data_IF_838320178236
#
_entry.id   IF_838320178236
#
_cell.length_a   1.000
_cell.length_b   1.000
_cell.length_c   1.000
_cell.angle_alpha   90.00
_cell.angle_beta   90.00
_cell.angle_gamma   90.00
#
_symmetry.space_group_name_H-M   'P 1'
#
loop_
_entity.id
_entity.type
_entity.pdbx_description
1 polymer ?
#
# COMPACT_ATOMS: atom_id res chain seq x y z
N UNK A 1 -43.10 -44.36 20.34
CA UNK A 1 -43.88 -43.71 19.09
C UNK A 1 -43.55 -43.82 17.86
N UNK A 2 -44.47 -43.93 16.65
CA UNK A 2 -43.70 -43.58 15.44
C UNK A 2 -44.65 -42.31 15.09
N UNK A 3 -44.52 -41.45 13.79
CA UNK A 3 -43.58 -41.86 12.60
C UNK A 3 -43.24 -40.35 12.45
N UNK A 4 -42.00 -40.04 11.79
CA UNK A 4 -41.69 -39.67 10.46
C UNK A 4 -40.31 -39.34 10.21
N UNK A 5 -39.42 -39.76 9.32
CA UNK A 5 -39.06 -39.77 7.73
C UNK A 5 -39.21 -39.01 7.52
N UNK A 6 -38.42 -37.90 7.00
CA UNK A 6 -38.41 -37.36 5.73
C UNK A 6 -37.19 -37.71 5.22
N UNK A 7 -37.31 -38.15 3.76
CA UNK A 7 -36.77 -38.77 2.47
C UNK A 7 -35.86 -38.45 1.42
N UNK A 8 -34.78 -38.69 1.43
CA UNK A 8 -33.67 -39.08 0.03
C UNK A 8 -33.11 -38.54 -0.52
N UNK A 9 -33.61 -36.88 -0.42
CA UNK A 9 -33.91 -36.19 -1.72
C UNK A 9 -32.27 -35.30 -1.34
N UNK A 10 -31.75 -35.01 0.06
CA UNK A 10 -30.74 -34.68 0.50
C UNK A 10 -29.65 -35.47 0.10
N UNK A 11 -29.48 -36.43 -0.16
CA UNK A 11 -28.38 -37.18 -0.78
C UNK A 11 -27.75 -37.36 -2.05
N UNK A 12 -29.00 -37.35 -2.83
CA UNK A 12 -29.00 -37.41 -4.48
C UNK A 12 -28.11 -35.38 -5.09
N UNK A 13 -28.06 -34.44 -3.95
CA UNK A 13 -27.60 -33.41 -4.71
C UNK A 13 -26.11 -33.41 -4.06
N UNK A 14 -25.64 -34.05 -3.32
CA UNK A 14 -23.96 -34.02 -2.75
C UNK A 14 -23.34 -34.85 -3.82
N UNK A 15 -23.70 -36.57 -4.46
CA UNK A 15 -23.24 -37.10 -5.92
C UNK A 15 -22.66 -36.06 -6.67
N UNK A 16 -23.16 -34.86 -6.79
CA UNK A 16 -22.62 -34.17 -8.11
C UNK A 16 -21.97 -33.07 -8.07
N UNK A 17 -20.77 -33.28 -7.25
CA UNK A 17 -19.37 -32.68 -6.91
C UNK A 17 -17.97 -33.54 -6.98
N UNK A 18 -18.10 -34.21 -7.42
CA UNK A 18 -17.18 -35.66 -7.27
C UNK A 18 -16.65 -35.76 -6.38
N UNK A 19 -17.27 -35.09 -4.93
CA UNK A 19 -16.15 -35.41 -3.23
C UNK A 19 -16.68 -36.90 -2.76
N UNK A 20 -16.11 -38.04 -3.68
CA UNK A 20 -16.20 -39.64 -3.08
C UNK A 20 -15.28 -39.73 -2.11
N UNK A 21 -14.78 -39.61 -1.21
CA UNK A 21 -14.02 -39.71 -0.25
C UNK A 21 -15.17 -40.23 0.51
N UNK A 22 -15.26 -41.21 1.16
CA UNK A 22 -16.54 -41.90 2.15
C UNK A 22 -16.23 -41.03 3.30
N UNK A 23 -16.52 -40.53 4.03
CA UNK A 23 -16.83 -40.41 5.61
C UNK A 23 -17.70 -41.65 6.18
N UNK A 24 -16.90 -42.44 6.38
CA UNK A 24 -17.62 -43.55 7.43
C UNK A 24 -18.21 -43.12 8.76
N UNK A 25 -19.59 -42.70 8.76
CA UNK A 25 -20.38 -42.39 10.07
C UNK A 25 -19.61 -43.11 11.17
N UNK A 26 -18.68 -43.18 11.81
CA UNK A 26 -18.58 -43.31 13.33
C UNK A 26 -19.80 -43.59 13.81
N UNK A 27 -19.37 -44.88 14.20
CA UNK A 27 -21.39 -45.20 15.15
C UNK A 27 -20.61 -45.00 16.34
N UNK A 28 -21.40 -44.32 17.51
CA UNK A 28 -21.25 -43.73 19.18
C UNK A 28 -21.20 -44.66 19.86
N UNK A 29 -21.17 -45.72 19.16
CA UNK A 29 -20.83 -47.26 20.11
C UNK A 29 -19.36 -47.70 20.05
N UNK A 30 -18.75 -47.58 18.64
CA UNK A 30 -16.85 -48.10 18.29
C UNK A 30 -15.85 -47.13 18.76
N UNK A 31 -16.22 -45.57 19.84
CA UNK A 31 -15.64 -45.20 20.72
C UNK A 31 -14.78 -45.53 22.23
N UNK A 32 -15.18 -46.79 21.98
CA UNK A 32 -14.50 -47.46 23.22
C UNK A 32 -13.69 -49.00 22.86
N UNK A 33 -13.24 -49.01 21.43
CA UNK A 33 -12.80 -50.41 20.66
C UNK A 33 -11.15 -49.90 20.44
N UNK A 34 -10.88 -48.46 19.80
CA UNK A 34 -10.02 -47.72 19.19
C UNK A 34 -8.63 -48.26 20.08
N UNK A 35 -7.75 -49.43 20.47
CA UNK A 35 -7.01 -49.51 21.06
C UNK A 35 -5.52 -48.86 19.64
N UNK A 36 -5.03 -47.74 20.16
CA UNK A 36 -4.12 -46.96 19.70
C UNK A 36 -3.09 -48.15 20.22
N UNK A 37 -2.09 -48.81 18.62
CA UNK A 37 -0.98 -49.37 19.10
C UNK A 37 0.48 -48.75 19.65
N UNK A 38 0.34 -49.29 20.96
CA UNK A 38 1.40 -48.96 21.72
C UNK A 38 3.11 -49.32 20.86
N UNK A 39 3.60 -48.35 19.68
CA UNK A 39 4.56 -48.84 19.06
C UNK A 39 5.27 -47.98 18.50
N UNK A 40 7.10 -47.59 18.50
CA UNK A 40 7.37 -46.61 18.39
C UNK A 40 7.28 -46.29 16.85
N UNK A 41 6.17 -45.76 16.35
CA UNK A 41 6.02 -44.96 14.88
C UNK A 41 7.14 -44.05 14.94
N UNK A 42 7.76 -43.87 13.69
CA UNK A 42 8.79 -42.63 13.51
C UNK A 42 7.25 -41.29 13.60
N UNK A 43 7.93 -39.99 14.20
CA UNK A 43 7.44 -38.73 14.57
C UNK A 43 7.00 -38.40 12.97
N UNK A 44 5.66 -38.92 12.93
CA UNK A 44 5.00 -37.35 11.72
C UNK A 44 5.04 -36.20 11.89
N UNK A 45 5.96 -35.66 10.72
CA UNK A 45 6.24 -34.09 10.95
C UNK A 45 5.07 -33.45 10.75
N UNK A 46 4.83 -32.69 11.03
CA UNK A 46 3.65 -31.64 11.10
C UNK A 46 2.54 -31.50 10.38
N UNK A 47 1.52 -31.94 10.81
CA UNK A 47 0.24 -32.50 9.60
C UNK A 47 -0.11 -31.08 8.75
N UNK A 48 -0.20 -31.50 7.50
CA UNK A 48 0.08 -30.43 6.26
C UNK A 48 -1.65 -30.35 6.19
N UNK A 49 -1.92 -28.70 6.63
CA UNK A 49 -3.40 -28.01 6.73
C UNK A 49 -4.07 -27.64 5.67
N UNK A 50 -4.46 -28.95 4.69
CA UNK A 50 -4.50 -28.93 3.30
C UNK A 50 -6.51 -28.02 3.51
N UNK A 51 -7.15 -27.56 4.15
CA UNK A 51 -8.16 -26.77 3.96
C UNK A 51 -7.97 -25.53 3.14
N UNK A 52 -8.99 -25.18 3.01
CA UNK A 52 -9.01 -23.53 2.35
C UNK A 52 -9.48 -22.51 3.31
N UNK A 53 -8.52 -21.92 3.67
CA UNK A 53 -8.60 -20.98 4.73
C UNK A 53 -9.72 -19.84 4.60
N UNK A 54 -10.31 -19.73 3.25
CA UNK A 54 -11.02 -18.59 3.39
C UNK A 54 -12.16 -18.85 3.65
N UNK A 55 -12.43 -20.36 3.28
CA UNK A 55 -13.56 -20.67 3.86
C UNK A 55 -13.82 -21.62 5.35
N UNK A 56 -13.36 -21.52 5.91
CA UNK A 56 -12.87 -22.25 7.07
C UNK A 56 -11.59 -21.04 8.32
N UNK A 57 -11.49 -19.76 8.17
CA UNK A 57 -11.14 -18.82 8.71
C UNK A 57 -11.10 -19.12 10.18
N UNK A 58 -9.76 -19.87 11.05
CA UNK A 58 -9.29 -20.38 12.35
C UNK A 58 -8.65 -19.19 12.86
N UNK A 59 -9.21 -18.60 14.26
CA UNK A 59 -8.72 -17.46 15.25
C UNK A 59 -7.75 -17.80 16.22
N UNK A 60 -7.37 -19.04 16.38
CA UNK A 60 -7.13 -19.53 17.12
C UNK A 60 -5.36 -20.68 17.17
N UNK A 61 -5.45 -20.62 15.90
CA UNK A 61 -4.13 -21.45 15.76
C UNK A 61 -3.12 -20.95 15.36
N UNK A 62 -1.95 -21.01 16.65
CA UNK A 62 -0.46 -20.92 17.25
C UNK A 62 -0.34 -22.59 16.65
N UNK A 63 0.98 -22.33 15.65
CA UNK A 63 1.83 -23.50 15.42
C UNK A 63 2.51 -24.23 17.05
N UNK A 64 2.83 -25.31 17.17
CA UNK A 64 3.48 -25.85 18.18
C UNK A 64 4.67 -25.10 18.71
N UNK A 65 5.28 -24.72 18.28
CA UNK A 65 6.20 -23.47 18.72
C UNK A 65 5.94 -21.76 19.28
N UNK A 66 4.46 -21.69 18.99
CA UNK A 66 3.61 -20.41 19.85
C UNK A 66 3.83 -19.49 18.31
N UNK A 67 4.61 -19.58 17.26
CA UNK A 67 4.46 -19.40 15.92
C UNK A 67 3.10 -19.07 15.46
N UNK A 68 2.65 -17.77 14.41
CA UNK A 68 1.61 -17.77 13.38
C UNK A 68 1.91 -18.27 11.94
N UNK A 69 0.95 -19.64 11.72
CA UNK A 69 1.11 -20.50 10.62
C UNK A 69 1.69 -19.46 9.37
N UNK A 70 2.34 -19.78 8.39
CA UNK A 70 2.77 -19.28 6.89
C UNK A 70 1.73 -19.62 5.84
N UNK A 71 1.56 -18.76 4.53
CA UNK A 71 1.03 -18.85 3.81
C UNK A 71 2.17 -20.13 3.02
N UNK A 72 1.25 -20.66 2.46
CA UNK A 72 2.28 -22.21 1.54
C UNK A 72 1.73 -22.02 0.07
N UNK A 73 0.50 -21.64 0.07
CA UNK A 73 -0.25 -22.09 -0.97
C UNK A 73 -1.12 -20.75 -1.21
N UNK A 74 -0.61 -19.78 -2.34
CA UNK A 74 -1.63 -18.70 -2.46
C UNK A 74 -2.40 -18.79 -3.76
N UNK A 75 -3.12 -17.85 -3.87
CA UNK A 75 -4.02 -17.54 -5.04
C UNK A 75 -5.15 -16.93 -5.07
N UNK A 76 -5.93 -16.64 -6.68
CA UNK A 76 -6.93 -15.63 -6.40
C UNK A 76 -7.82 -15.79 -5.60
N UNK A 77 -8.80 -14.88 -4.51
CA UNK A 77 -9.71 -14.59 -3.85
C UNK A 77 -11.00 -14.33 -4.34
N UNK A 78 -11.95 -14.48 -3.56
CA UNK A 78 -13.08 -13.98 -4.42
C UNK A 78 -13.14 -13.04 -4.79
N UNK A 79 -14.03 -12.69 -5.84
CA UNK A 79 -14.35 -11.53 -6.74
C UNK A 79 -14.17 -10.16 -6.05
N UNK A 80 -14.04 -8.78 -6.12
CA UNK A 80 -14.45 -8.15 -5.16
C UNK A 80 -14.09 -6.74 -6.51
N UNK A 81 -14.91 -5.70 -5.66
CA UNK A 81 -14.75 -4.49 -6.45
C UNK A 81 -13.36 -3.63 -5.71
N UNK A 82 -12.26 -3.21 -6.36
CA UNK A 82 -11.20 -2.36 -6.23
C UNK A 82 -11.92 -1.26 -5.02
N UNK A 83 -11.27 -0.80 -4.21
CA UNK A 83 -11.75 0.41 -2.70
C UNK A 83 -12.15 1.40 -3.54
N UNK A 84 -11.10 2.04 -4.53
CA UNK A 84 -10.66 3.22 -5.14
C UNK A 84 -11.89 3.51 -6.44
N UNK A 85 -12.74 2.50 -6.61
CA UNK A 85 -13.92 2.54 -7.58
C UNK A 85 -15.22 1.77 -6.75
N UNK A 86 -15.14 1.66 -5.53
CA UNK A 86 -15.77 0.79 -4.73
C UNK A 86 -17.27 2.21 -5.07
N UNK A 87 -17.25 3.31 -5.19
CA UNK A 87 -18.15 4.33 -4.49
C UNK A 87 -17.93 5.70 -5.60
N UNK A 88 -18.99 6.40 -6.26
CA UNK A 88 -18.88 7.44 -6.21
C UNK A 88 -20.26 8.61 -6.73
N UNK A 89 -20.04 9.70 -6.68
CA UNK A 89 -21.08 10.37 -6.60
C UNK A 89 -22.51 10.34 -7.67
N UNK A 90 -23.76 10.78 -6.66
CA UNK A 90 -24.59 11.07 -7.85
C UNK A 90 -25.01 12.10 -8.65
N UNK A 91 -25.06 12.73 -9.39
CA UNK A 91 -25.20 14.12 -10.00
C UNK A 91 -26.41 13.81 -10.17
N UNK A 92 -27.21 15.21 -10.36
CA UNK A 92 -28.61 15.21 -10.84
C UNK A 92 -28.52 16.25 -11.53
N UNK A 93 -29.61 16.74 -12.26
CA UNK A 93 -30.05 17.93 -13.31
C UNK A 93 -28.99 17.75 -14.69
N UNK A 94 -29.07 19.30 -15.09
CA UNK A 94 -28.49 19.74 -16.09
C UNK A 94 -27.02 21.13 -15.53
N UNK A 95 -26.73 20.81 -14.41
CA UNK A 95 -25.29 21.71 -13.76
C UNK A 95 -24.55 20.76 -12.92
N UNK A 96 -23.70 20.41 -12.94
CA UNK A 96 -22.79 18.65 -12.63
C UNK A 96 -22.35 19.98 -11.44
N UNK A 97 -22.43 19.46 -10.57
CA UNK A 97 -21.80 20.01 -8.92
C UNK A 97 -22.30 21.29 -8.49
N UNK A 98 -23.50 22.02 -8.83
CA UNK A 98 -24.15 22.85 -8.12
C UNK A 98 -25.94 23.11 -8.09
N UNK A 99 -26.39 21.46 -7.92
CA UNK A 99 -27.51 20.88 -7.86
C UNK A 99 -27.88 20.43 -6.43
N UNK A 100 -28.69 20.99 -5.34
CA UNK A 100 -28.87 20.55 -4.03
C UNK A 100 -29.17 19.29 -3.97
N UNK A 101 -29.46 18.21 -4.70
CA UNK A 101 -30.03 17.08 -5.08
C UNK A 101 -28.88 16.12 -5.46
N UNK A 102 -27.50 16.48 -5.44
CA UNK A 102 -26.18 15.80 -6.18
C UNK A 102 -26.09 14.91 -4.62
N UNK A 103 -25.60 13.91 -4.57
CA UNK A 103 -24.86 13.41 -3.26
C UNK A 103 -24.03 12.22 -3.34
N UNK A 104 -22.97 12.79 -2.35
CA UNK A 104 -21.34 12.60 -2.09
C UNK A 104 -21.27 10.89 -1.92
N UNK A 105 -20.71 10.06 -3.04
CA UNK A 105 -20.55 8.61 -2.62
C UNK A 105 -21.98 8.17 -2.70
N UNK A 106 -22.61 8.85 -3.69
CA UNK A 106 -24.39 8.09 -3.37
C UNK A 106 -24.64 7.12 -4.53
N UNK A 107 -23.61 6.95 -5.28
CA UNK A 107 -23.49 5.26 -5.50
C UNK A 107 -22.18 4.35 -5.26
N UNK A 108 -22.78 3.30 -4.51
CA UNK A 108 -21.95 2.65 -4.15
C UNK A 108 -22.23 0.47 -4.78
N UNK A 109 -20.93 0.12 -5.27
CA UNK A 109 -20.97 -0.82 -5.70
C UNK A 109 -20.07 -2.04 -5.25
N UNK A 110 -20.76 -3.23 -5.03
CA UNK A 110 -20.18 -4.28 -3.93
C UNK A 110 -20.25 -5.63 -5.04
N UNK A 111 -19.54 -6.71 -4.50
CA UNK A 111 -20.03 -7.97 -5.05
C UNK A 111 -20.39 -8.68 -3.79
N UNK A 112 -21.76 -9.10 -4.24
CA UNK A 112 -22.54 -9.91 -2.68
C UNK A 112 -23.09 -11.21 -3.38
N UNK A 113 -23.77 -11.54 -2.50
CA UNK A 113 -24.51 -12.50 -2.70
C UNK A 113 -25.85 -12.63 -3.11
N UNK A 114 -26.31 -12.99 -4.57
CA UNK A 114 -27.41 -12.21 -4.98
C UNK A 114 -28.63 -12.44 -3.99
N UNK A 115 -29.86 -12.10 -4.27
CA UNK A 115 -30.97 -12.07 -3.19
C UNK A 115 -31.62 -13.19 -2.92
N UNK A 116 -31.90 -13.86 -2.04
CA UNK A 116 -32.01 -15.46 -1.54
C UNK A 116 -33.23 -15.80 -2.15
N UNK A 117 -34.35 -14.87 -2.79
CA UNK A 117 -35.45 -14.78 -3.45
C UNK A 117 -35.56 -14.49 -4.67
N UNK A 118 -35.06 -15.40 -5.81
CA UNK A 118 -35.25 -14.99 -7.33
C UNK A 118 -34.54 -16.55 -8.32
N UNK A 119 -34.25 -15.95 -9.72
CA UNK A 119 -34.16 -16.58 -10.17
C UNK A 119 -32.25 -16.77 -10.22
N UNK A 120 -31.46 -15.97 -9.65
CA UNK A 120 -30.15 -15.84 -8.96
C UNK A 120 -29.95 -15.94 -7.57
N UNK A 121 -30.87 -16.74 -7.06
CA UNK A 121 -30.21 -16.98 -5.09
C UNK A 121 -29.31 -18.27 -5.74
N UNK A 122 -28.10 -17.82 -4.32
CA UNK A 122 -26.76 -19.08 -4.43
C UNK A 122 -25.97 -18.28 -5.67
N UNK A 123 -25.87 -17.61 -6.22
CA UNK A 123 -25.07 -16.55 -7.09
C UNK A 123 -24.40 -15.46 -6.73
N UNK A 124 -22.60 -15.41 -7.28
CA UNK A 124 -22.25 -13.43 -6.72
C UNK A 124 -23.17 -12.85 -7.46
N UNK A 125 -23.56 -11.14 -7.07
CA UNK A 125 -24.01 -10.18 -8.02
C UNK A 125 -23.45 -9.11 -7.49
N UNK A 126 -22.98 -8.54 -8.85
CA UNK A 126 -22.10 -7.13 -8.73
C UNK A 126 -24.12 -6.11 -7.74
N UNK A 127 -23.95 -5.83 -6.94
CA UNK A 127 -24.90 -4.85 -6.07
C UNK A 127 -24.52 -3.60 -6.40
N UNK A 128 -25.30 -2.63 -6.52
CA UNK A 128 -25.46 -1.08 -6.98
C UNK A 128 -26.68 -0.69 -6.08
N UNK A 129 -26.09 0.16 -5.02
CA UNK A 129 -26.68 0.84 -3.79
C UNK A 129 -26.49 2.43 -3.97
N UNK A 130 -28.04 2.74 -4.05
CA UNK A 130 -27.98 4.20 -4.45
C UNK A 130 -29.18 4.94 -3.62
N UNK A 131 -28.51 6.05 -2.81
CA UNK A 131 -28.72 6.74 -2.44
C UNK A 131 -28.83 8.62 -3.04
N UNK A 132 -30.40 8.75 -2.54
CA UNK A 132 -30.14 9.76 -3.10
C UNK A 132 -30.81 11.08 -1.87
N UNK A 133 -30.70 11.61 -2.14
CA UNK A 133 -30.90 13.28 -0.93
C UNK A 133 -32.37 12.95 -0.07
N UNK A 134 -32.10 13.83 0.76
CA UNK A 134 -33.14 13.62 1.89
C UNK A 134 -34.63 14.31 1.75
N UNK A 135 -35.72 13.85 1.53
CA UNK A 135 -36.80 13.78 1.09
C UNK A 135 -36.97 13.27 -0.51
N UNK A 136 -36.11 13.42 -1.42
CA UNK A 136 -36.44 12.84 -2.85
C UNK A 136 -36.99 11.60 -2.87
N UNK A 137 -37.68 10.77 -3.73
CA UNK A 137 -38.07 9.56 -3.50
C UNK A 137 -37.69 9.07 -5.32
N UNK A 138 -37.05 8.18 -4.98
CA UNK A 138 -36.50 7.69 -6.84
C UNK A 138 -37.65 6.80 -7.47
N UNK A 139 -37.64 7.12 -8.27
CA UNK A 139 -39.13 6.45 -9.64
C UNK A 139 -38.85 5.66 -10.47
N UNK A 140 -37.53 5.69 -10.83
CA UNK A 140 -37.13 4.70 -11.96
C UNK A 140 -35.66 4.79 -12.39
N UNK A 141 -35.12 3.30 -12.10
CA UNK A 141 -33.73 3.27 -12.56
C UNK A 141 -33.44 2.18 -13.78
N UNK A 142 -32.48 2.61 -14.81
CA UNK A 142 -31.94 2.28 -15.90
C UNK A 142 -30.57 1.87 -15.76
N UNK A 143 -30.16 0.89 -16.56
CA UNK A 143 -28.53 0.32 -15.47
C UNK A 143 -28.25 -0.26 -17.41
N UNK A 144 -26.95 -0.03 -17.88
CA UNK A 144 -25.44 -0.42 -18.49
C UNK A 144 -24.48 -1.04 -17.93
N UNK A 145 -24.00 -1.96 -18.48
CA UNK A 145 -22.47 -2.64 -17.97
C UNK A 145 -22.08 -3.15 -18.96
N UNK A 146 -20.58 -2.76 -19.84
CA UNK A 146 -20.31 -3.24 -20.50
C UNK A 146 -18.58 -3.35 -20.44
N UNK A 147 -17.83 -4.31 -21.29
CA UNK A 147 -16.64 -4.35 -21.17
C UNK A 147 -15.72 -3.31 -21.75
N UNK A 148 -16.54 -2.55 -23.25
CA UNK A 148 -15.84 -1.19 -23.12
C UNK A 148 -16.19 -0.03 -22.55
N UNK A 149 -15.84 1.04 -23.06
CA UNK A 149 -16.16 2.37 -22.40
C UNK A 149 -17.47 2.74 -23.44
N UNK A 150 -18.91 2.96 -22.49
CA UNK A 150 -19.92 3.00 -23.07
C UNK A 150 -20.33 4.53 -23.82
N UNK A 151 -20.45 4.10 -25.40
CA UNK A 151 -20.32 5.42 -26.62
C UNK A 151 -21.35 5.44 -27.09
N UNK A 152 -22.73 4.47 -27.06
CA UNK A 152 -23.61 4.72 -27.59
C UNK A 152 -25.32 5.26 -26.55
N UNK A 153 -25.45 6.44 -26.79
CA UNK A 153 -26.54 6.77 -26.06
C UNK A 153 -28.21 6.20 -26.62
N UNK A 154 -28.12 4.94 -26.73
CA UNK A 154 -29.75 4.40 -26.49
C UNK A 154 -30.37 4.83 -25.47
N UNK A 155 -31.94 5.44 -25.78
CA UNK A 155 -32.48 6.01 -24.58
C UNK A 155 -32.39 4.84 -23.66
N UNK A 156 -32.50 5.40 -22.37
CA UNK A 156 -32.61 4.87 -20.98
C UNK A 156 -33.13 3.32 -20.94
N UNK A 157 -34.45 3.63 -21.12
CA UNK A 157 -35.59 2.49 -21.43
C UNK A 157 -35.33 1.47 -21.84
N UNK A 158 -33.81 1.40 -22.83
CA UNK A 158 -33.66 0.04 -23.82
C UNK A 158 -32.27 -0.47 -23.70
N UNK A 159 -31.74 -0.08 -22.12
CA UNK A 159 -30.64 -0.80 -21.63
C UNK A 159 -30.70 -2.24 -21.52
N UNK A 160 -29.70 -2.96 -21.57
CA UNK A 160 -30.33 -4.41 -20.98
C UNK A 160 -30.27 -4.97 -19.49
N UNK A 161 -29.58 -4.21 -18.57
CA UNK A 161 -29.78 -4.34 -17.17
C UNK A 161 -30.73 -3.88 -16.60
N UNK A 162 -32.14 -3.01 -16.92
CA UNK A 162 -33.00 -2.47 -16.64
C UNK A 162 -33.59 -3.56 -15.53
N UNK A 163 -33.58 -4.73 -16.02
CA UNK A 163 -34.64 -6.07 -15.43
C UNK A 163 -34.03 -6.30 -14.02
N UNK A 164 -32.60 -5.72 -13.77
CA UNK A 164 -32.16 -5.96 -12.56
C UNK A 164 -32.06 -4.80 -11.50
N UNK A 165 -32.35 -4.20 -12.00
CA UNK A 165 -33.20 -2.82 -11.01
C UNK A 165 -34.33 -2.68 -10.30
N UNK A 166 -34.49 -2.33 -9.20
CA UNK A 166 -36.02 -2.02 -8.32
C UNK A 166 -35.72 -0.48 -7.61
N UNK A 167 -36.83 -0.19 -7.80
CA UNK A 167 -36.92 2.18 -7.65
C UNK A 167 -37.10 1.29 -5.99
N UNK A 168 -37.77 0.54 -5.29
CA UNK A 168 -38.23 0.27 -4.35
C UNK A 168 -37.96 -1.11 -3.63
N UNK A 169 -36.68 -1.59 -2.93
CA UNK A 169 -35.43 -0.67 -2.60
C UNK A 169 -35.12 -0.03 -3.75
N UNK A 170 -34.14 0.95 -3.85
CA UNK A 170 -33.74 1.24 -4.70
C UNK A 170 -32.30 1.24 -4.78
N UNK A 171 -31.73 0.18 -5.71
CA UNK A 171 -30.85 -0.79 -6.15
C UNK A 171 -31.03 -1.80 -7.36
N UNK A 172 -29.96 -2.10 -7.30
CA UNK A 172 -29.77 -3.23 -8.75
C UNK A 172 -29.11 -4.49 -8.36
N UNK A 173 -29.07 -5.56 -8.12
CA UNK A 173 -28.68 -6.76 -8.11
C UNK A 173 -28.73 -7.94 -9.96
N UNK A 174 -27.19 -7.51 -10.40
CA UNK A 174 -26.81 -7.84 -11.39
C UNK A 174 -25.95 -8.99 -11.04
N UNK A 175 -26.09 -10.17 -11.48
CA UNK A 175 -25.46 -11.54 -11.37
C UNK A 175 -24.04 -10.93 -12.35
N UNK A 176 -23.00 -11.94 -11.55
CA UNK A 176 -21.87 -11.63 -12.30
C UNK A 176 -21.46 -12.63 -13.84
N UNK A 177 -22.85 -13.96 -13.66
CA UNK A 177 -22.90 -14.52 -14.79
C UNK A 177 -23.57 -14.13 -16.23
N UNK A 178 -24.62 -12.71 -15.76
CA UNK A 178 -25.21 -12.29 -16.83
C UNK A 178 -23.87 -10.90 -17.11
N UNK A 179 -23.00 -10.30 -16.29
CA UNK A 179 -22.05 -9.26 -16.89
C UNK A 179 -21.37 -10.54 -18.34
N UNK A 180 -20.83 -11.23 -17.49
CA UNK A 180 -19.97 -12.27 -18.44
C UNK A 180 -20.60 -12.60 -19.56
N UNK A 181 -21.88 -12.88 -19.68
CA UNK A 181 -22.63 -13.53 -20.87
C UNK A 181 -22.50 -12.39 -22.18
N UNK A 182 -22.58 -10.76 -21.63
CA UNK A 182 -22.87 -9.88 -22.19
C UNK A 182 -21.56 -9.65 -23.05
N UNK A 183 -20.43 -9.69 -22.80
CA UNK A 183 -18.77 -9.53 -23.41
C UNK A 183 -18.92 -10.22 -24.76
N UNK A 184 -18.15 -9.61 -25.56
CA UNK A 184 -17.71 -10.55 -26.74
C UNK A 184 -16.16 -10.11 -27.28
N UNK A 185 -15.60 -11.41 -27.35
CA UNK A 185 -15.70 -12.22 -26.76
C UNK A 185 -16.18 -12.59 -24.83
N UNK A 186 -17.06 -13.71 -24.89
CA UNK A 186 -17.29 -14.41 -23.68
C UNK A 186 -15.83 -14.41 -22.65
N UNK A 187 -16.05 -13.36 -21.17
CA UNK A 187 -14.77 -13.64 -20.56
C UNK A 187 -15.03 -15.12 -19.32
N UNK A 188 -13.39 -15.97 -19.09
CA UNK A 188 -14.17 -16.74 -18.13
C UNK A 188 -14.38 -16.34 -16.76
N UNK A 189 -13.51 -15.09 -15.88
CA UNK A 189 -13.48 -14.64 -15.26
C UNK A 189 -13.93 -13.03 -15.33
N UNK A 190 -13.92 -12.11 -14.06
CA UNK A 190 -13.93 -10.67 -14.35
C UNK A 190 -12.79 -10.44 -13.49
N UNK A 191 -11.82 -11.37 -12.52
CA UNK A 191 -10.59 -10.58 -11.48
C UNK A 191 -9.87 -9.82 -12.78
N UNK A 192 -9.24 -8.98 -11.94
CA UNK A 192 -8.20 -8.03 -12.63
C UNK A 192 -8.99 -7.06 -14.25
N UNK A 193 -10.57 -7.02 -14.02
CA UNK A 193 -11.02 -6.66 -15.08
C UNK A 193 -11.61 -5.36 -14.84
N UNK A 194 -11.63 -4.38 -15.84
CA UNK A 194 -12.39 -2.57 -15.38
C UNK A 194 -13.76 -3.04 -16.32
N UNK A 195 -14.69 -2.86 -15.75
CA UNK A 195 -16.24 -2.93 -16.78
C UNK A 195 -16.84 -1.62 -16.56
N UNK A 196 -17.29 -0.66 -17.59
CA UNK A 196 -18.18 0.08 -17.18
C UNK A 196 -19.69 0.32 -17.18
N UNK A 197 -19.92 1.05 -16.25
CA UNK A 197 -21.30 0.76 -15.56
C UNK A 197 -22.10 2.20 -15.88
N UNK A 198 -23.31 2.16 -16.37
CA UNK A 198 -23.75 3.65 -16.52
C UNK A 198 -25.12 3.42 -15.57
N UNK A 199 -25.76 4.36 -14.86
CA UNK A 199 -26.98 3.99 -14.11
C UNK A 199 -27.62 5.35 -14.20
N UNK A 200 -28.77 5.75 -14.87
CA UNK A 200 -29.72 6.19 -15.03
C UNK A 200 -30.97 6.57 -14.27
N UNK A 201 -30.80 7.35 -13.33
CA UNK A 201 -31.92 7.57 -12.15
C UNK A 201 -33.25 8.57 -12.22
N UNK A 202 -34.35 8.36 -12.27
CA UNK A 202 -34.85 9.52 -11.77
C UNK A 202 -35.77 9.90 -10.82
N UNK A 203 -35.79 10.91 -10.22
CA UNK A 203 -36.33 11.08 -8.93
C UNK A 203 -37.36 12.53 -9.05
N UNK A 204 -38.51 12.11 -7.63
CA UNK A 204 -39.12 12.53 -7.78
C UNK A 204 -39.24 13.71 -6.66
N UNK A 205 -39.19 15.43 -6.51
CA UNK A 205 -39.11 16.12 -5.60
C UNK A 205 -40.32 16.41 -4.59
N UNK A 206 -40.42 16.81 -3.55
CA UNK A 206 -41.81 17.13 -2.84
C UNK A 206 -41.77 18.74 -3.46
N UNK A 207 -42.73 19.20 -3.62
CA UNK A 207 -43.72 20.17 -4.66
C UNK A 207 -42.86 20.44 -5.79
N UNK A 208 -42.55 19.97 -6.11
CA UNK A 208 -41.98 20.25 -7.76
C UNK A 208 -42.63 19.46 -8.69
N UNK A 209 -43.16 19.44 -9.58
CA UNK A 209 -44.04 19.36 -11.03
C UNK A 209 -43.09 18.68 -11.74
N UNK A 210 -42.26 18.54 -11.87
CA UNK A 210 -41.13 18.20 -13.07
C UNK A 210 -39.77 17.39 -12.07
N UNK A 211 -40.07 15.97 -12.11
CA UNK A 211 -38.79 15.05 -11.84
C UNK A 211 -37.32 15.78 -12.14
N UNK A 212 -36.38 15.04 -11.63
CA UNK A 212 -35.20 15.39 -12.37
C UNK A 212 -34.39 13.86 -12.60
N UNK A 213 -33.55 13.78 -13.15
CA UNK A 213 -33.09 12.92 -13.87
C UNK A 213 -31.42 13.10 -13.52
N UNK A 214 -30.89 11.76 -12.30
CA UNK A 214 -29.31 11.40 -12.08
C UNK A 214 -28.67 10.25 -12.89
N UNK A 215 -27.33 11.17 -12.48
CA UNK A 215 -26.23 9.64 -12.73
C UNK A 215 -25.26 9.56 -12.05
N UNK A 216 -24.71 8.41 -11.93
CA UNK A 216 -23.45 7.74 -11.40
C UNK A 216 -22.57 8.91 -12.34
N UNK A 217 -21.81 9.92 -11.43
CA UNK A 217 -20.47 10.88 -11.56
C UNK A 217 -18.99 9.44 -12.70
N UNK A 218 -18.99 10.32 -13.63
CA UNK A 218 -18.05 9.37 -14.61
C UNK A 218 -17.76 10.43 -15.66
N UNK A 219 -18.06 9.72 -17.14
CA UNK A 219 -17.20 10.56 -18.23
C UNK A 219 -18.30 10.16 -19.19
N UNK A 220 -18.70 11.32 -19.98
CA UNK A 220 -20.28 11.63 -20.74
C UNK A 220 -20.26 10.74 -21.90
N UNK A 221 -21.70 10.42 -22.25
CA UNK A 221 -21.61 9.06 -22.98
C UNK A 221 -22.49 9.72 -24.29
N UNK A 222 -21.20 9.79 -25.29
CA UNK A 222 -21.67 10.63 -26.34
C UNK A 222 -21.74 11.78 -26.62
N UNK A 223 -22.92 12.65 -27.55
CA UNK A 223 -22.66 14.18 -27.78
C UNK A 223 -23.77 14.56 -27.04
N UNK A 224 -24.04 14.78 -25.63
CA UNK A 224 -24.53 15.42 -24.90
C UNK A 224 -24.30 15.44 -23.22
N UNK A 225 -25.14 16.64 -22.61
CA UNK A 225 -24.73 16.96 -21.25
C UNK A 225 -25.66 16.19 -20.06
N UNK A 226 -25.74 14.47 -20.32
CA UNK A 226 -26.77 14.00 -19.57
C UNK A 226 -26.46 12.95 -18.92
N UNK A 227 -26.09 11.69 -20.18
CA UNK A 227 -25.45 10.27 -19.49
C UNK A 227 -24.58 10.09 -19.17
N UNK A 228 -23.68 9.81 -18.30
CA UNK A 228 -22.44 9.21 -17.87
C UNK A 228 -22.28 7.87 -17.58
N UNK A 229 -20.64 7.17 -17.33
CA UNK A 229 -20.50 5.98 -16.88
C UNK A 229 -19.35 6.12 -16.39
N UNK A 230 -19.29 5.26 -15.81
CA UNK A 230 -17.93 5.01 -14.38
C UNK A 230 -16.94 3.93 -14.59
N UNK A 231 -15.83 3.85 -14.74
CA UNK A 231 -15.00 2.88 -14.70
C UNK A 231 -14.51 1.97 -13.27
N UNK A 232 -15.40 0.40 -13.35
CA UNK A 232 -15.33 -0.03 -12.31
C UNK A 232 -14.39 -1.36 -12.27
N UNK A 233 -13.18 -0.98 -11.07
CA UNK A 233 -12.27 -1.99 -11.63
C UNK A 233 -12.93 -3.14 -10.20
N UNK A 234 -12.79 -4.55 -10.78
CA UNK A 234 -13.08 -5.81 -9.82
C UNK A 234 -11.80 -6.60 -9.93
N UNK A 235 -11.36 -7.14 -9.09
CA UNK A 235 -10.66 -7.81 -8.62
C UNK A 235 -10.95 -8.95 -7.96
N UNK A 236 -9.47 -9.79 -7.69
CA UNK A 236 -9.72 -10.80 -6.93
C UNK A 236 -8.05 -11.10 -6.06
N UNK A 237 -7.95 -10.30 -5.04
CA UNK A 237 -6.94 -10.12 -4.15
C UNK A 237 -6.30 -11.48 -3.97
N UNK A 238 -4.98 -11.47 -3.82
CA UNK A 238 -4.79 -12.74 -3.97
C UNK A 238 -4.57 -13.02 -2.06
N UNK A 239 -5.49 -14.14 -1.73
CA UNK A 239 -5.51 -15.07 -0.69
C UNK A 239 -4.57 -16.11 0.11
N UNK A 240 -4.35 -16.57 0.91
CA UNK A 240 -3.77 -17.63 1.44
C UNK A 240 -5.08 -19.12 0.91
N UNK A 241 -4.15 -20.08 0.56
CA UNK A 241 -5.27 -21.02 -0.06
C UNK A 241 -4.89 -21.77 0.46
N UNK A 242 -3.53 -22.34 1.39
CA UNK A 242 -3.45 -23.54 2.55
C UNK A 242 -2.46 -23.04 3.55
N UNK A 243 -2.41 -22.98 4.79
CA UNK A 243 -1.42 -22.24 5.17
C UNK A 243 -0.93 -23.57 6.27
N UNK A 244 0.52 -23.90 6.86
CA UNK A 244 1.21 -24.58 7.27
C UNK A 244 2.35 -24.12 8.21
N UNK A 245 2.27 -24.91 9.15
CA UNK A 245 3.97 -24.33 10.35
C UNK A 245 5.16 -24.22 9.32
N UNK A 246 5.26 -23.83 8.18
CA UNK A 246 6.79 -23.27 8.02
C UNK A 246 8.09 -23.34 9.22
N UNK A 247 9.09 -24.21 9.26
CA UNK A 247 10.30 -23.82 10.11
C UNK A 247 10.42 -22.17 10.17
N UNK A 248 10.28 -21.84 11.60
CA UNK A 248 10.66 -20.45 11.76
C UNK A 248 11.48 -19.94 10.72
N UNK A 249 11.65 -19.28 9.70
CA UNK A 249 12.74 -18.48 9.02
C UNK A 249 12.14 -17.21 10.37
N UNK A 250 13.07 -16.90 11.14
CA UNK A 250 13.16 -15.84 12.15
C UNK A 250 13.86 -14.80 10.99
N UNK A 251 13.28 -13.39 11.17
CA UNK A 251 14.42 -12.63 10.15
C UNK A 251 15.23 -13.03 10.51
N UNK A 252 16.34 -12.79 9.37
CA UNK A 252 18.27 -13.29 9.54
C UNK A 252 18.05 -12.24 10.97
N UNK A 253 18.08 -12.72 11.96
CA UNK A 253 18.94 -11.31 13.11
C UNK A 253 19.42 -11.07 12.72
N UNK A 254 19.19 -9.47 12.62
CA UNK A 254 20.39 -8.68 12.13
C UNK A 254 20.52 -7.63 13.38
N UNK A 255 22.26 -7.36 12.99
CA UNK A 255 22.92 -6.54 14.51
C UNK A 255 23.57 -5.38 13.66
N UNK A 256 23.40 -4.49 14.11
CA UNK A 256 24.47 -3.14 13.71
C UNK A 256 25.55 -2.95 13.94
N UNK A 257 26.22 -2.47 12.90
CA UNK A 257 27.72 -2.43 13.12
C UNK A 257 28.25 -0.83 12.81
N UNK A 258 29.55 -0.21 13.34
CA UNK A 258 29.92 0.73 13.17
C UNK A 258 30.72 0.53 12.09
N UNK A 259 30.55 1.25 10.71
CA UNK A 259 31.24 1.28 9.40
C UNK A 259 32.29 2.16 9.18
N UNK A 260 32.20 3.16 10.33
CA UNK A 260 33.39 4.35 10.32
C UNK A 260 32.47 5.61 10.02
N UNK A 261 33.41 7.13 9.71
CA UNK A 261 32.64 8.50 9.69
C UNK A 261 32.37 9.25 8.12
N UNK A 262 30.75 9.62 8.16
CA UNK A 262 30.94 9.97 7.03
C UNK A 262 31.15 11.69 6.83
N UNK A 263 31.38 12.27 5.49
CA UNK A 263 31.37 13.26 5.34
C UNK A 263 30.57 14.04 4.34
N UNK A 264 29.77 15.19 4.70
CA UNK A 264 29.01 15.33 3.20
C UNK A 264 29.52 16.02 2.09
N UNK A 265 29.51 15.47 0.93
CA UNK A 265 30.09 15.93 -0.01
C UNK A 265 29.43 16.59 -1.37
N UNK A 266 29.70 17.47 -2.12
CA UNK A 266 28.82 18.29 -3.12
C UNK A 266 29.65 18.69 -4.12
N UNK A 267 28.53 19.19 -5.10
CA UNK A 267 29.38 20.45 -6.38
C UNK A 267 29.65 21.98 -5.80
N UNK A 268 31.23 22.27 -5.56
CA UNK A 268 31.58 23.22 -5.30
C UNK A 268 31.97 23.15 -3.48
N UNK A 269 32.23 21.79 -3.07
CA UNK A 269 33.06 21.29 -1.77
C UNK A 269 34.40 21.31 -1.81
N UNK A 270 35.02 22.09 -1.11
CA UNK A 270 36.35 22.19 -1.05
C UNK A 270 37.08 21.91 -0.03
N UNK A 271 38.03 20.93 -0.26
CA UNK A 271 38.56 19.78 0.37
C UNK A 271 40.19 20.49 1.41
N UNK A 272 39.93 20.10 2.41
CA UNK A 272 40.95 20.49 3.79
C UNK A 272 42.34 19.81 3.36
N UNK A 273 42.63 18.85 2.94
CA UNK A 273 43.78 18.22 2.82
C UNK A 273 44.65 19.12 1.39
N UNK A 274 44.07 20.53 1.01
CA UNK A 274 44.90 21.16 0.15
C UNK A 274 45.04 21.12 -1.02
N UNK A 275 44.81 19.69 -1.66
CA UNK A 275 44.57 19.43 -3.03
C UNK A 275 43.27 19.84 -3.90
N UNK A 276 42.67 20.47 -4.95
CA UNK A 276 41.14 20.73 -5.31
C UNK A 276 40.94 19.82 -6.03
N UNK A 277 39.81 19.17 -6.07
CA UNK A 277 38.56 19.13 -6.68
C UNK A 277 38.35 20.80 -7.38
N UNK A 278 38.43 21.04 -8.89
CA UNK A 278 37.76 22.53 -9.32
C UNK A 278 36.45 22.76 -8.75
N UNK A 279 36.01 23.80 -8.30
CA UNK A 279 36.86 25.28 -7.65
C UNK A 279 37.05 25.06 -6.60
N UNK A 280 38.25 24.66 -5.71
CA UNK A 280 38.74 24.84 -4.51
C UNK A 280 39.41 25.47 -4.47
N UNK A 281 39.82 26.49 -3.22
CA UNK A 281 41.21 27.36 -2.75
C UNK A 281 41.39 26.43 -1.80
N UNK A 282 43.08 26.30 -1.44
CA UNK A 282 44.33 26.31 -0.87
C UNK A 282 44.12 26.62 0.23
N UNK A 283 43.80 26.06 1.67
CA UNK A 283 43.38 26.28 3.17
C UNK A 283 44.64 25.46 3.91
N UNK A 284 45.34 26.16 4.61
CA UNK A 284 46.38 25.48 5.57
C UNK A 284 46.00 25.48 7.09
N UNK A 285 45.41 24.00 7.75
CA UNK A 285 45.20 23.94 8.50
C UNK A 285 45.12 22.91 9.23
N UNK A 286 43.88 21.87 9.17
CA UNK A 286 43.34 20.40 8.60
C UNK A 286 43.66 19.53 8.23
N UNK A 287 45.47 18.85 8.20
CA UNK A 287 45.61 17.61 7.28
C UNK A 287 44.83 16.63 7.47
N UNK A 288 43.78 16.67 7.71
CA UNK A 288 42.79 15.07 7.77
C UNK A 288 41.72 15.07 7.14
N UNK A 289 41.28 14.27 6.63
CA UNK A 289 39.81 14.12 5.52
C UNK A 289 38.36 14.85 5.74
N UNK A 290 37.80 15.08 4.56
CA UNK A 290 36.62 15.84 5.19
C UNK A 290 36.64 16.81 4.07
N UNK A 291 35.87 17.87 3.84
CA UNK A 291 35.49 18.56 3.22
C UNK A 291 34.82 20.25 3.64
N UNK A 292 34.52 20.97 3.24
CA UNK A 292 33.88 22.32 3.70
C UNK A 292 33.60 23.11 2.60
N UNK A 293 32.36 23.46 2.50
CA UNK A 293 31.54 24.73 1.56
C UNK A 293 31.51 26.09 2.17
N UNK A 294 32.08 26.89 0.95
CA UNK A 294 31.72 28.06 1.14
C UNK A 294 30.29 29.23 0.55
N UNK A 295 29.47 28.99 0.85
CA UNK A 295 28.29 29.26 0.26
C UNK A 295 27.98 31.05 0.64
N UNK A 296 27.46 31.65 -0.71
CA UNK A 296 27.09 33.30 -0.23
C UNK A 296 25.19 32.72 0.28
N UNK A 297 25.29 33.91 1.33
CA UNK A 297 23.69 34.03 1.41
C UNK A 297 22.49 33.74 0.90
N UNK A 298 22.70 34.06 -0.88
CA UNK A 298 21.76 33.77 -1.53
C UNK A 298 21.97 32.30 -2.17
N UNK A 299 22.79 31.79 -2.12
CA UNK A 299 23.10 30.11 -2.41
C UNK A 299 22.30 29.29 -1.49
N UNK A 300 22.88 29.60 -0.01
CA UNK A 300 22.32 28.77 1.61
C UNK A 300 20.77 29.06 2.02
N UNK A 301 20.05 30.16 1.27
CA UNK A 301 18.59 30.75 1.29
C UNK A 301 17.86 29.81 0.27
N UNK A 302 19.11 29.42 -0.68
CA UNK A 302 18.02 28.81 -1.96
C UNK A 302 18.15 27.43 -1.48
N UNK A 303 18.91 26.93 -0.36
CA UNK A 303 19.22 25.17 -0.14
C UNK A 303 20.64 24.97 -1.43
N UNK A 304 21.37 24.26 -0.25
CA UNK A 304 22.79 23.11 -0.69
C UNK A 304 22.40 21.70 -0.16
N UNK A 305 22.81 21.03 -1.28
CA UNK A 305 22.93 19.08 -1.13
C UNK A 305 24.03 19.20 -1.22
N UNK A 306 24.14 17.72 -1.30
CA UNK A 306 24.97 16.18 -1.63
C UNK A 306 24.71 15.26 -1.08
N UNK A 307 25.92 14.52 -1.13
CA UNK A 307 26.37 12.89 -0.69
C UNK A 307 27.00 12.65 0.64
N UNK A 308 26.01 12.30 1.20
CA UNK A 308 26.91 11.37 2.82
C UNK A 308 27.84 10.11 2.26
N UNK A 309 29.68 10.36 2.28
CA UNK A 309 30.36 9.24 2.13
C UNK A 309 31.45 8.73 3.32
N UNK A 310 31.09 7.44 3.38
CA UNK A 310 32.20 6.77 4.42
C UNK A 310 33.58 6.63 3.74
N UNK A 311 34.71 6.76 4.40
CA UNK A 311 35.87 6.17 3.97
C UNK A 311 36.42 6.32 2.67
N UNK A 312 36.47 7.89 2.82
CA UNK A 312 36.97 8.19 1.31
C UNK A 312 38.16 8.85 1.60
N UNK A 313 39.01 7.64 1.48
CA UNK A 313 40.26 8.01 1.73
C UNK A 313 41.20 9.21 0.99
N UNK A 314 42.15 9.96 1.64
CA UNK A 314 42.54 11.22 1.07
C UNK A 314 41.72 11.92 0.30
N UNK A 315 40.39 11.95 0.89
CA UNK A 315 39.23 12.81 0.00
C UNK A 315 39.11 12.30 -1.59
N UNK A 316 39.92 10.90 -1.33
CA UNK A 316 39.44 10.19 -3.27
C UNK A 316 37.33 9.94 -2.97
N UNK A 317 36.96 10.75 -3.58
CA UNK A 317 35.32 10.29 -3.43
C UNK A 317 34.74 8.95 -3.91
N UNK A 318 35.60 8.33 -4.91
CA UNK A 318 35.35 7.28 -5.62
C UNK A 318 36.20 6.06 -4.80
N UNK A 319 36.38 6.07 -3.57
CA UNK A 319 37.24 5.39 -3.22
C UNK A 319 36.23 4.93 -1.66
N UNK A 320 35.21 6.01 -1.50
CA UNK A 320 34.39 5.90 -0.35
C UNK A 320 33.10 5.32 -0.94
N UNK A 321 32.12 4.69 0.30
CA UNK A 321 30.59 4.46 0.36
C UNK A 321 29.68 5.13 0.66
N UNK A 322 28.75 5.83 -0.74
CA UNK A 322 27.77 6.88 -0.60
C UNK A 322 27.04 5.74 0.20
N UNK A 323 26.44 6.61 1.48
CA UNK A 323 25.69 5.79 2.96
C UNK A 323 24.08 7.08 2.81
N UNK A 324 23.69 7.73 2.00
CA UNK A 324 22.98 8.88 2.57
C UNK A 324 23.27 10.04 1.55
N UNK A 325 22.16 11.16 2.01
CA UNK A 325 22.37 12.55 1.33
C UNK A 325 22.37 13.32 2.92
N UNK A 326 22.69 14.76 2.57
CA UNK A 326 22.65 15.83 3.24
C UNK A 326 22.06 17.09 2.44
N UNK A 327 21.34 18.03 3.40
CA UNK A 327 20.82 19.32 2.54
C UNK A 327 21.21 20.47 3.75
N UNK A 328 21.22 21.71 3.28
CA UNK A 328 21.16 23.15 4.51
C UNK A 328 20.63 24.02 3.34
N UNK A 329 19.71 24.65 4.66
CA UNK A 329 19.37 25.89 4.14
C UNK A 329 19.35 27.31 5.02
N UNK A 330 19.29 28.23 4.47
CA UNK A 330 19.36 29.43 5.50
C UNK A 330 17.86 29.82 5.75
N UNK A 331 17.11 30.31 6.87
CA UNK A 331 16.29 30.15 7.54
C UNK A 331 15.67 32.06 8.14
N UNK A 332 14.81 32.08 8.15
CA UNK A 332 14.29 33.18 8.42
C UNK A 332 14.86 33.73 9.65
N UNK A 333 15.29 35.07 9.97
CA UNK A 333 16.42 34.79 11.44
C UNK A 333 17.92 34.31 11.35
N UNK A 334 18.58 33.84 10.02
CA UNK A 334 19.99 33.51 10.18
C UNK A 334 20.21 32.50 11.00
N UNK A 335 18.83 31.34 10.67
CA UNK A 335 18.89 30.14 11.58
C UNK A 335 19.26 29.04 10.44
N UNK A 336 20.25 28.53 10.17
CA UNK A 336 20.94 27.67 9.14
C UNK A 336 19.68 26.17 9.58
N UNK A 337 19.11 25.15 8.49
CA UNK A 337 18.47 24.43 8.74
C UNK A 337 19.32 23.30 8.13
N UNK A 338 19.35 22.09 8.95
CA UNK A 338 20.22 20.92 8.05
C UNK A 338 19.65 19.70 8.12
N UNK A 339 20.04 19.17 7.22
CA UNK A 339 19.15 17.60 7.37
C UNK A 339 20.00 16.50 7.02
N UNK A 340 20.05 15.12 7.29
CA UNK A 340 20.70 14.09 6.86
C UNK A 340 19.69 13.25 7.06
N UNK A 341 19.53 12.19 5.96
CA UNK A 341 19.02 10.92 4.97
C UNK A 341 20.26 10.47 4.74
N UNK A 342 19.90 8.97 5.60
CA UNK A 342 20.33 7.77 5.39
C UNK A 342 19.56 6.65 4.34
N UNK A 343 20.38 5.74 3.64
CA UNK A 343 19.78 4.90 2.71
C UNK A 343 19.38 3.19 3.42
N UNK A 344 18.20 3.36 3.37
CA UNK A 344 17.62 1.98 4.11
C UNK A 344 16.91 1.18 3.01
N UNK A 345 17.50 0.32 1.84
CA UNK A 345 16.92 -0.20 1.05
C UNK A 345 18.01 -1.36 0.93
N UNK A 346 17.57 -1.92 -0.49
CA UNK A 346 17.82 -3.37 -0.98
C UNK A 346 19.15 -3.52 -1.68
N UNK A 347 19.27 -1.99 -1.97
CA UNK A 347 20.12 -1.53 -3.32
C UNK A 347 21.35 -0.66 -2.88
N UNK A 348 21.18 0.15 -2.00
CA UNK A 348 21.85 1.34 -1.50
C UNK A 348 22.59 0.61 -0.02
N UNK A 349 21.91 -0.31 0.64
CA UNK A 349 21.96 -0.46 1.83
C UNK A 349 21.23 -0.35 3.33
N UNK A 350 21.43 -0.40 4.31
CA UNK A 350 20.52 -0.01 5.41
C UNK A 350 21.51 0.86 6.86
N UNK A 351 21.49 1.17 6.34
CA UNK A 351 22.36 2.38 7.50
C UNK A 351 21.67 3.46 8.45
N UNK A 352 22.00 3.55 9.64
CA UNK A 352 21.59 4.39 10.55
C UNK A 352 22.94 5.37 11.03
N UNK A 353 22.63 6.47 11.41
CA UNK A 353 23.20 7.55 12.65
C UNK A 353 23.35 7.20 13.98
N UNK A 354 24.89 7.06 13.77
CA UNK A 354 25.35 6.83 15.87
C UNK A 354 25.38 8.65 16.14
N UNK A 355 26.24 9.35 15.33
CA UNK A 355 26.32 10.47 15.63
C UNK A 355 26.21 11.98 14.58
N UNK A 356 26.06 12.82 14.87
CA UNK A 356 25.76 14.06 13.99
C UNK A 356 26.53 15.23 14.36
N UNK A 357 27.60 15.64 13.68
CA UNK A 357 28.45 16.81 13.89
C UNK A 357 28.28 18.36 12.72
N UNK A 358 27.79 18.94 12.69
CA UNK A 358 27.82 20.05 12.05
C UNK A 358 28.29 21.51 12.14
N UNK A 359 29.81 21.90 11.45
CA UNK A 359 30.48 23.23 12.05
C UNK A 359 29.25 23.95 11.01
N UNK A 360 29.35 25.28 11.55
CA UNK A 360 28.44 26.43 10.67
C UNK A 360 29.17 27.87 11.74
N UNK A 361 29.61 28.40 10.25
CA UNK A 361 30.15 29.43 11.14
C UNK A 361 30.71 30.77 10.00
N UNK A 362 30.06 32.37 10.74
CA UNK A 362 30.91 33.46 9.24
C UNK A 362 32.55 32.83 9.29
N UNK A 363 32.92 32.38 9.68
CA UNK A 363 34.31 32.18 9.52
C UNK A 363 35.25 31.15 9.40
N UNK A 364 36.54 31.02 9.32
CA UNK A 364 37.04 29.54 8.52
C UNK A 364 37.00 28.71 9.75
N UNK A 365 37.11 27.43 9.63
CA UNK A 365 37.18 26.20 10.20
C UNK A 365 38.84 26.41 10.94
N UNK A 366 39.23 26.82 12.02
CA UNK A 366 40.38 26.24 12.55
C UNK A 366 40.09 25.24 13.45
N UNK A 367 39.15 24.34 13.55
CA UNK A 367 39.31 23.20 14.22
C UNK A 367 38.47 22.14 13.22
N UNK A 368 38.99 21.08 13.21
CA UNK A 368 38.46 19.77 12.04
C UNK A 368 38.27 18.56 12.96
N UNK A 369 38.21 18.56 14.70
CA UNK A 369 37.93 17.46 15.30
C UNK A 369 36.23 17.45 15.70
N UNK A 370 35.73 16.53 15.10
CA UNK A 370 33.93 16.67 14.69
C UNK A 370 33.06 16.90 16.35
N UNK A 371 33.91 16.44 17.30
CA UNK A 371 33.49 16.92 18.54
C UNK A 371 33.44 17.98 18.84
N UNK A 372 34.11 18.95 18.22
CA UNK A 372 34.61 20.55 18.46
C UNK A 372 33.61 21.59 17.57
N UNK A 373 32.70 20.89 16.73
CA UNK A 373 31.87 21.65 15.76
C UNK A 373 31.08 22.61 16.37
N UNK A 374 30.30 23.29 15.54
CA UNK A 374 28.98 24.24 16.21
C UNK A 374 27.65 23.78 16.61
N UNK A 375 27.50 22.45 16.29
CA UNK A 375 26.57 21.45 16.46
C UNK A 375 26.90 19.99 16.58
N UNK A 376 26.87 19.21 17.95
CA UNK A 376 27.15 18.16 18.32
C UNK A 376 25.57 17.21 18.99
N UNK A 377 25.22 15.96 18.15
CA UNK A 377 24.17 15.43 18.98
C UNK A 377 25.22 13.94 18.82
N UNK A 378 25.58 13.42 19.99
CA UNK A 378 26.24 12.30 20.39
C UNK A 378 24.85 11.22 20.83
N UNK A 379 25.16 9.99 20.62
CA UNK A 379 24.24 8.74 21.21
C UNK A 379 23.01 8.68 20.43
N UNK A 380 23.03 9.04 19.53
CA UNK A 380 21.72 8.21 18.11
C UNK A 380 21.37 7.10 18.22
N UNK A 381 20.41 6.40 18.15
CA UNK A 381 19.77 5.21 19.36
C UNK A 381 20.59 3.64 18.35
N UNK A 382 21.38 4.17 17.16
CA UNK A 382 21.82 3.21 16.32
C UNK A 382 20.70 2.20 15.54
N UNK A 383 19.48 2.44 15.70
CA UNK A 383 17.91 1.79 15.25
C UNK A 383 16.83 2.18 14.34
N UNK A 384 17.03 3.78 13.75
CA UNK A 384 16.04 4.13 13.48
C UNK A 384 16.25 5.34 12.87
N UNK A 385 17.50 5.89 13.15
CA UNK A 385 17.84 6.90 12.57
C UNK A 385 18.48 7.21 11.56
N UNK A 386 17.41 7.14 10.50
CA UNK A 386 17.82 7.03 8.77
C UNK A 386 17.22 8.27 8.88
N UNK A 387 16.69 9.63 9.20
CA UNK A 387 16.53 10.59 9.27
C UNK A 387 16.59 11.77 10.29
N UNK A 388 17.77 12.49 10.41
CA UNK A 388 17.58 13.61 11.04
C UNK A 388 18.11 14.62 10.98
N UNK A 389 16.98 16.17 11.74
CA UNK A 389 16.68 17.17 11.05
C UNK A 389 17.43 18.20 12.26
N UNK A 390 17.91 18.86 12.28
CA UNK A 390 18.74 19.97 12.62
C UNK A 390 18.27 21.22 13.02
N UNK A 391 19.07 22.00 13.46
CA UNK A 391 19.07 23.69 13.25
C UNK A 391 20.24 24.36 14.23
N UNK A 392 20.62 25.65 13.47
CA UNK A 392 22.26 26.40 14.39
C UNK A 392 21.71 27.86 14.05
N UNK A 393 21.56 28.04 14.96
CA UNK A 393 21.52 29.62 14.62
C UNK A 393 22.98 30.22 14.16
N UNK A 394 22.77 31.38 13.06
CA UNK A 394 24.34 31.54 12.51
C UNK A 394 24.23 32.98 12.40
N UNK A 395 25.29 33.84 11.97
CA UNK A 395 25.44 35.16 12.19
C UNK A 395 25.25 35.44 10.93
N UNK A 396 24.64 36.95 10.48
CA UNK A 396 24.43 37.24 8.85
C UNK A 396 26.35 37.63 8.29
N UNK A 397 26.72 36.48 7.65
CA UNK A 397 27.83 36.81 7.26
C UNK A 397 27.71 36.98 5.47
N UNK A 398 28.69 37.78 4.52
CA UNK A 398 29.19 37.25 3.53
C UNK A 398 29.36 36.14 2.43
N UNK A 399 30.19 35.35 3.85
CA UNK A 399 30.55 33.93 2.98
C UNK A 399 29.84 33.22 4.34
N UNK A 400 29.59 31.54 4.29
CA UNK A 400 29.62 30.74 5.29
C UNK A 400 30.37 29.91 5.03
N UNK A 401 30.88 29.44 6.58
CA UNK A 401 31.86 27.96 6.33
C UNK A 401 30.84 27.06 6.71
N UNK A 402 30.73 25.97 6.21
CA UNK A 402 29.99 24.47 6.76
C UNK A 402 31.01 23.37 6.56
N UNK A 403 30.35 22.39 7.54
CA UNK A 403 31.22 21.15 7.54
C UNK A 403 30.10 20.05 8.02
N UNK A 404 29.62 18.85 7.06
CA UNK A 404 28.96 18.18 7.52
C UNK A 404 29.66 16.57 7.73
N UNK A 405 29.90 16.13 9.28
CA UNK A 405 29.91 15.27 9.74
C UNK A 405 29.00 14.11 10.13
N UNK A 406 28.94 12.48 10.14
CA UNK A 406 28.37 11.66 10.77
C UNK A 406 29.22 10.57 11.19
N UNK A 407 28.91 10.01 11.70
CA UNK A 407 29.31 8.33 12.61
C UNK A 407 28.62 7.71 12.08
N UNK A 408 28.31 6.45 11.45
CA UNK A 408 27.15 5.50 10.30
C UNK A 408 27.90 4.17 10.99
N UNK A 409 26.56 3.73 11.29
CA UNK A 409 26.28 2.25 11.06
C UNK A 409 25.84 1.51 9.67
N UNK A 410 25.99 0.71 9.83
CA UNK A 410 24.84 -0.73 8.92
C UNK A 410 24.92 -1.76 9.48
N UNK A 411 23.69 -2.11 8.85
CA UNK A 411 22.77 -3.53 9.36
C UNK A 411 23.38 -4.63 8.50
N UNK A 412 24.07 -5.45 9.30
CA UNK A 412 24.81 -6.77 9.10
C UNK A 412 23.52 -7.87 9.52
N UNK A 413 23.86 -9.30 8.88
CA UNK A 413 23.46 -10.70 9.06
C UNK A 413 24.28 -10.58 10.96
N UNK A 414 23.51 -11.14 12.24
CA UNK A 414 24.35 -11.32 13.27
C UNK A 414 25.65 -12.31 13.85
N UNK A 415 25.89 -13.44 12.37
CA UNK A 415 26.21 -14.51 12.17
C UNK A 415 27.95 -13.76 11.78
N UNK A 416 27.99 -12.80 10.95
CA UNK A 416 29.16 -12.35 10.64
C UNK A 416 29.45 -11.43 11.23
N UNK A 417 30.75 -11.59 11.13
CA UNK A 417 31.98 -10.32 12.09
C UNK A 417 31.59 -8.82 11.41
N UNK A 418 31.70 -8.13 12.43
CA UNK A 418 31.43 -6.70 11.90
C UNK A 418 32.58 -6.69 11.11
N UNK A 419 32.68 -5.39 9.97
CA UNK A 419 33.82 -5.39 9.07
C UNK A 419 34.79 -4.12 10.67
N UNK A 420 36.09 -4.21 9.90
CA UNK A 420 36.88 -3.24 10.90
C UNK A 420 36.61 -1.71 9.89
N UNK A 421 36.10 -0.46 11.17
CA UNK A 421 35.67 0.93 10.85
C UNK A 421 36.62 1.36 10.17
N UNK A 422 35.88 1.77 8.66
CA UNK A 422 36.91 2.63 7.28
C UNK A 422 37.33 3.81 8.37
N UNK A 423 38.33 4.25 8.27
CA UNK A 423 38.82 5.16 8.73
C UNK A 423 38.98 6.85 8.08
#
# INVERSE_FOLDING_TARGET
MRFNTLSGLTWLLLAGLGLTDAFETCSTTEAAACSCPASVAKRYQARAHTFPEHLFPRVDVLCSDGTPPCCVKRGPGPLQVSADTSKTDLQCGTKFGDDQQDVTNGVAYTIEDCPATGPYSGQKCLHIAITTAAGVTLTDIHLQVDDKPITLNTKLGTWAFNKYCTASPSECWVPVSAIIATFDPPVTSLCATTIYVAAGISISIPGSTSGATCFNKGTTIGSGNWFMYFPLKLECPEICLSQCCCPSTQPPSTKLCPIGTAMGYGDGAINLNGDPVPPALSGQGCNRWGWYFTPNQAALSGGIDGTLIVGAGGNVVSAGTPVGIWSATLLFGNVLQFTYQLYDDDTNGHFDLAEVHVYAACVEPSKCAPGQYTFVQESLTGNSDTLFVGSIPVGSCSTYYLIFHAKVNQQFPSSEACPPETP
#
